data_IF_012145214386
#
_entry.id   IF_012145214386
#
_cell.length_a   1.000
_cell.length_b   1.000
_cell.length_c   1.000
_cell.angle_alpha   90.00
_cell.angle_beta   90.00
_cell.angle_gamma   90.00
#
_symmetry.space_group_name_H-M   'P 1'
#
loop_
_entity.id
_entity.type
_entity.pdbx_description
1 polymer ?
#
# COMPACT_ATOMS: atom_id res chain seq x y z
N UNK A 1 -10.16 -15.59 -15.92
CA UNK A 1 -10.96 -13.89 -16.79
C UNK A 1 -10.68 -12.81 -16.85
N UNK A 2 -10.70 -12.26 -18.02
CA UNK A 2 -9.95 -11.30 -18.88
C UNK A 2 -11.17 -10.27 -18.62
N UNK A 3 -10.50 -9.18 -17.94
CA UNK A 3 -11.27 -7.76 -17.77
C UNK A 3 -10.30 -6.85 -18.94
N UNK A 4 -11.17 -6.14 -19.72
CA UNK A 4 -10.93 -4.84 -20.49
C UNK A 4 -11.18 -3.54 -19.84
N UNK A 5 -10.34 -2.76 -19.89
CA UNK A 5 -11.16 -1.54 -19.94
C UNK A 5 -12.00 -0.57 -20.64
N UNK A 6 -12.87 0.53 -20.88
CA UNK A 6 -13.37 0.51 -21.49
C UNK A 6 -12.49 1.39 -23.16
N UNK A 7 -11.09 1.68 -23.05
CA UNK A 7 -10.36 2.43 -23.34
C UNK A 7 -9.04 1.66 -23.67
N UNK A 8 -8.87 0.01 -23.38
CA UNK A 8 -8.71 -0.60 -23.74
C UNK A 8 -8.59 -0.85 -25.22
N UNK A 9 -7.44 -1.50 -25.68
CA UNK A 9 -7.42 -1.78 -27.79
C UNK A 9 -8.43 -2.45 -28.17
N UNK A 10 -8.59 -2.28 -29.41
CA UNK A 10 -10.09 -3.19 -29.83
C UNK A 10 -10.04 -4.76 -29.74
N UNK A 11 -8.68 -5.56 -30.35
CA UNK A 11 -8.65 -6.19 -30.14
C UNK A 11 -7.86 -7.04 -28.44
N UNK A 12 -7.98 -6.20 -27.76
CA UNK A 12 -7.94 -6.50 -25.95
C UNK A 12 -9.67 -6.70 -25.74
N UNK A 13 -10.69 -5.54 -26.30
CA UNK A 13 -11.77 -5.92 -25.77
C UNK A 13 -12.69 -6.54 -26.09
N UNK A 14 -11.65 -7.27 -27.83
CA UNK A 14 -12.74 -8.68 -28.76
C UNK A 14 -12.25 -9.73 -27.62
N UNK A 15 -11.36 -9.60 -26.83
CA UNK A 15 -10.99 -11.05 -26.43
C UNK A 15 -11.14 -10.85 -24.95
N UNK A 16 -11.49 -10.01 -24.42
CA UNK A 16 -11.86 -10.16 -22.96
C UNK A 16 -13.35 -10.67 -22.58
N UNK A 17 -13.34 -11.49 -21.38
CA UNK A 17 -14.57 -12.11 -21.12
C UNK A 17 -15.87 -11.15 -20.60
N UNK A 18 -15.13 -9.51 -19.95
CA UNK A 18 -15.89 -8.98 -19.62
C UNK A 18 -15.44 -6.75 -20.01
N UNK A 19 -16.12 -5.86 -20.17
CA UNK A 19 -15.80 -4.70 -20.57
C UNK A 19 -16.01 -3.82 -19.82
N UNK A 20 -15.45 -3.61 -19.43
CA UNK A 20 -15.64 -2.35 -18.36
C UNK A 20 -16.08 -0.67 -18.83
N UNK A 21 -16.84 -0.10 -18.79
CA UNK A 21 -17.73 1.20 -19.04
C UNK A 21 -16.79 2.08 -18.86
N UNK A 22 -15.91 2.44 -18.26
CA UNK A 22 -15.33 4.17 -17.61
C UNK A 22 -15.97 4.62 -16.86
N UNK A 23 -16.89 3.88 -15.81
CA UNK A 23 -17.28 4.27 -15.13
C UNK A 23 -18.09 3.59 -13.75
N UNK A 24 -18.25 3.44 -12.35
CA UNK A 24 -18.40 2.27 -11.90
C UNK A 24 -17.67 1.09 -12.28
N UNK A 25 -16.44 0.85 -12.56
CA UNK A 25 -15.57 -0.36 -12.84
C UNK A 25 -15.63 -1.23 -11.71
N UNK A 26 -15.62 -0.67 -10.67
CA UNK A 26 -15.50 -1.40 -9.20
C UNK A 26 -16.64 -2.39 -9.30
N UNK A 27 -18.11 -2.17 -10.16
CA UNK A 27 -19.18 -3.52 -9.98
C UNK A 27 -18.91 -4.20 -10.78
N UNK A 28 -18.06 -4.13 -11.88
CA UNK A 28 -17.65 -5.38 -12.27
C UNK A 28 -16.42 -6.36 -12.36
N UNK A 29 -15.40 -5.60 -11.41
CA UNK A 29 -14.72 -5.88 -10.79
C UNK A 29 -14.95 -7.32 -9.42
N UNK A 30 -16.23 -6.13 -9.03
CA UNK A 30 -16.92 -6.84 -7.59
C UNK A 30 -17.78 -7.80 -8.21
N UNK A 31 -18.43 -8.66 -9.36
CA UNK A 31 -18.77 -9.48 -9.80
C UNK A 31 -18.23 -10.45 -10.38
N UNK A 32 -16.98 -9.88 -10.80
CA UNK A 32 -15.84 -11.06 -11.19
C UNK A 32 -15.26 -11.94 -9.58
N UNK A 33 -15.20 -10.75 -8.76
CA UNK A 33 -14.28 -11.57 -7.86
C UNK A 33 -15.55 -12.29 -6.77
N UNK A 34 -16.88 -12.00 -6.96
CA UNK A 34 -17.89 -12.51 -6.67
C UNK A 34 -18.04 -14.07 -7.26
N UNK A 35 -17.49 -14.03 -8.95
CA UNK A 35 -17.75 -15.36 -9.41
C UNK A 35 -16.73 -16.34 -9.16
N UNK A 36 -15.55 -15.97 -8.41
CA UNK A 36 -14.42 -16.97 -8.34
C UNK A 36 -14.38 -17.34 -6.70
N UNK A 37 -15.24 -18.41 -6.48
CA UNK A 37 -15.47 -19.33 -5.34
C UNK A 37 -14.50 -19.87 -4.94
N UNK A 38 -14.15 -20.33 -5.45
CA UNK A 38 -12.66 -21.30 -5.71
C UNK A 38 -11.66 -20.67 -5.65
N UNK A 39 -11.12 -19.08 -5.99
CA UNK A 39 -10.43 -18.96 -6.63
C UNK A 39 -9.92 -18.36 -7.69
N UNK A 40 -9.19 -18.19 -8.18
CA UNK A 40 -8.52 -17.79 -9.70
C UNK A 40 -7.68 -16.55 -9.67
N UNK A 41 -7.87 -16.03 -10.93
CA UNK A 41 -7.17 -14.79 -11.44
C UNK A 41 -8.08 -13.95 -12.21
N UNK A 42 -8.14 -13.03 -11.87
CA UNK A 42 -8.50 -12.08 -12.59
C UNK A 42 -7.25 -11.33 -13.54
N UNK A 43 -7.13 -11.27 -14.75
CA UNK A 43 -6.23 -10.67 -15.75
C UNK A 43 -6.90 -9.61 -16.24
N UNK A 44 -6.46 -8.02 -15.56
CA UNK A 44 -6.93 -6.86 -16.22
C UNK A 44 -6.34 -6.73 -17.63
N UNK A 45 -6.51 -6.41 -18.73
CA UNK A 45 -5.86 -5.33 -19.86
C UNK A 45 -5.48 -4.35 -19.76
N UNK A 46 -4.62 -4.03 -20.66
CA UNK A 46 -4.01 -2.77 -20.43
C UNK A 46 -5.23 -1.10 -20.66
N UNK A 47 -4.74 -0.31 -20.03
CA UNK A 47 -6.33 0.52 -19.84
C UNK A 47 -6.67 1.38 -18.63
N UNK A 48 -7.77 2.17 -18.53
CA UNK A 48 -7.98 3.05 -17.05
C UNK A 48 -9.35 2.42 -16.88
N UNK A 49 -9.48 1.95 -15.54
CA UNK A 49 -10.55 1.62 -14.51
C UNK A 49 -10.75 2.39 -13.89
N UNK A 50 -12.36 2.92 -13.64
CA UNK A 50 -12.69 4.21 -13.02
C UNK A 50 -13.78 3.61 -11.66
N UNK A 51 -13.11 3.74 -10.27
CA UNK A 51 -13.82 3.81 -9.13
C UNK A 51 -14.18 4.99 -8.95
N UNK A 52 -15.66 4.88 -9.08
CA UNK A 52 -16.68 6.08 -8.64
C UNK A 52 -17.31 5.89 -7.42
N UNK A 53 -17.48 5.01 -6.47
CA UNK A 53 -17.72 4.52 -5.35
C UNK A 53 -17.62 3.61 -4.46
N UNK A 54 -17.57 3.70 -2.92
CA UNK A 54 -17.55 3.26 -2.30
C UNK A 54 -18.83 2.49 -1.43
N UNK A 55 -19.58 1.55 -2.38
CA UNK A 55 -20.40 1.33 -1.85
C UNK A 55 -20.32 0.27 -1.13
N UNK A 56 -19.57 -1.20 -1.09
CA UNK A 56 -19.49 -2.17 -0.08
C UNK A 56 -18.86 -1.91 1.19
N UNK A 57 -19.29 -3.29 2.38
CA UNK A 57 -18.99 -3.45 3.27
C UNK A 57 -17.07 -2.62 3.79
N UNK A 58 -17.43 -1.67 4.56
CA UNK A 58 -16.13 -1.15 5.35
C UNK A 58 -15.93 0.22 4.44
N UNK A 59 -17.00 0.88 3.60
CA UNK A 59 -16.48 1.74 2.62
C UNK A 59 -15.53 1.56 1.65
N UNK A 60 -15.52 0.13 1.40
CA UNK A 60 -14.67 -0.51 -0.47
C UNK A 60 -15.40 -0.11 -1.18
N UNK A 61 -14.28 -0.03 -2.42
CA UNK A 61 -14.79 -0.08 -3.48
C UNK A 61 -14.63 -1.55 -4.32
N UNK A 62 -13.60 -2.07 -4.55
CA UNK A 62 -13.10 -3.63 -5.05
C UNK A 62 -13.34 -4.48 -3.47
N UNK A 63 -14.13 -5.05 -3.41
CA UNK A 63 -14.43 -6.19 -1.91
C UNK A 63 -14.87 -7.45 -2.21
N UNK A 64 -13.92 -8.10 -1.60
CA UNK A 64 -13.50 -9.46 -1.39
C UNK A 64 -14.51 -10.16 -0.83
N UNK A 65 -15.40 -10.14 -0.75
CA UNK A 65 -16.63 -10.65 0.40
C UNK A 65 -16.83 -11.76 1.03
N UNK A 66 -17.12 -12.52 1.81
CA UNK A 66 -17.37 -13.57 2.46
C UNK A 66 -17.79 -14.54 1.52
N UNK A 67 -16.97 -15.48 1.49
CA UNK A 67 -17.19 -16.80 0.41
C UNK A 67 -17.63 -18.12 1.58
N UNK A 68 -18.73 -17.90 2.35
CA UNK A 68 -19.52 -19.08 2.86
C UNK A 68 -18.49 -20.02 3.83
N UNK A 69 -17.35 -18.88 4.17
CA UNK A 69 -16.38 -20.11 5.15
C UNK A 69 -15.47 -20.90 4.43
N UNK A 70 -15.25 -21.12 3.07
CA UNK A 70 -14.51 -21.39 2.07
C UNK A 70 -13.65 -20.36 1.68
N UNK A 71 -12.15 -21.00 2.31
CA UNK A 71 -10.97 -20.11 1.77
C UNK A 71 -10.54 -20.19 0.59
N UNK A 72 -10.08 -18.85 -0.33
CA UNK A 72 -9.70 -18.77 -1.77
C UNK A 72 -8.41 -17.97 -1.72
N UNK A 73 -7.94 -18.04 -2.86
CA UNK A 73 -6.67 -16.96 -3.45
C UNK A 73 -7.01 -16.54 -4.45
N UNK A 74 -6.89 -15.30 -4.76
CA UNK A 74 -7.37 -14.09 -5.73
C UNK A 74 -6.45 -13.27 -6.66
N UNK A 75 -6.30 -14.01 -7.39
CA UNK A 75 -5.15 -13.03 -8.20
C UNK A 75 -5.19 -12.04 -9.08
N UNK A 76 -5.12 -10.55 -8.45
CA UNK A 76 -5.64 -9.61 -9.64
C UNK A 76 -4.18 -8.99 -10.10
N UNK A 77 -4.18 -9.06 -11.82
CA UNK A 77 -3.19 -9.46 -12.34
C UNK A 77 -3.02 -8.24 -13.36
N UNK A 78 -2.33 -7.22 -13.52
CA UNK A 78 -2.22 -6.46 -15.05
C UNK A 78 -1.49 -7.61 -16.03
N UNK A 79 -1.78 -7.12 -17.14
CA UNK A 79 -1.23 -7.84 -18.45
C UNK A 79 0.56 -7.15 -18.98
N UNK A 80 0.63 -5.96 -18.95
CA UNK A 80 1.59 -5.51 -18.97
C UNK A 80 2.27 -4.90 -17.59
N UNK A 81 3.92 -5.38 -17.18
CA UNK A 81 4.50 -4.73 -16.40
C UNK A 81 4.26 -3.18 -16.18
N UNK A 82 4.22 -2.83 -15.27
CA UNK A 82 3.48 -1.50 -15.10
C UNK A 82 5.11 -0.48 -16.09
N UNK A 83 4.70 0.32 -16.50
CA UNK A 83 6.25 1.17 -17.22
C UNK A 83 5.52 2.53 -16.28
N UNK A 84 6.55 3.31 -16.32
CA UNK A 84 6.61 4.61 -15.41
C UNK A 84 5.47 5.71 -16.79
N UNK A 85 5.67 6.96 -15.74
CA UNK A 85 5.17 7.81 -16.73
C UNK A 85 5.05 8.71 -17.98
N UNK A 86 5.90 7.98 -18.93
CA UNK A 86 5.96 8.53 -19.92
C UNK A 86 5.68 6.90 -21.23
N UNK A 87 5.14 5.98 -20.12
CA UNK A 87 4.43 4.89 -21.04
C UNK A 87 2.85 4.92 -21.41
N UNK A 88 1.96 4.71 -22.66
CA UNK A 88 0.58 4.29 -22.38
C UNK A 88 0.34 3.19 -22.39
N UNK A 89 0.87 1.82 -22.00
CA UNK A 89 0.76 0.90 -21.91
C UNK A 89 0.56 0.24 -19.96
N UNK A 90 -0.49 -0.40 -19.66
CA UNK A 90 -0.27 -0.61 -18.16
C UNK A 90 -2.16 -0.57 -17.66
N UNK A 91 -2.08 -1.24 -16.80
CA UNK A 91 -3.79 -0.85 -15.97
C UNK A 91 -3.66 -0.41 -15.10
N UNK A 92 -4.61 1.03 -15.19
CA UNK A 92 -4.50 1.95 -14.23
C UNK A 92 -5.64 1.89 -13.36
N UNK A 93 -5.95 1.72 -11.91
CA UNK A 93 -7.24 1.75 -11.20
C UNK A 93 -7.55 3.33 -10.90
N UNK A 94 -8.20 4.35 -11.16
CA UNK A 94 -8.53 5.56 -10.59
C UNK A 94 -9.30 5.53 -9.89
N UNK A 95 -9.80 5.84 -8.89
CA UNK A 95 -9.96 6.47 -7.87
C UNK A 95 -10.83 7.84 -8.30
N UNK A 96 -12.09 7.94 -8.66
CA UNK A 96 -12.44 9.28 -9.39
C UNK A 96 -12.77 10.62 -8.64
N UNK A 97 -12.73 11.93 -8.79
CA UNK A 97 -13.13 13.15 -8.36
C UNK A 97 -14.56 13.00 -7.63
N UNK A 98 -15.42 12.03 -8.73
CA UNK A 98 -16.97 11.88 -8.00
C UNK A 98 -17.11 10.95 -6.98
N UNK A 99 -16.15 9.63 -7.07
CA UNK A 99 -15.78 9.01 -5.74
C UNK A 99 -15.58 9.79 -4.61
N UNK A 100 -14.57 10.51 -4.55
CA UNK A 100 -13.94 11.65 -3.46
C UNK A 100 -14.77 12.26 -2.93
N UNK A 101 -15.75 13.23 -3.96
CA UNK A 101 -16.59 14.11 -3.39
C UNK A 101 -17.75 13.26 -2.40
N UNK A 102 -17.97 12.35 -2.78
CA UNK A 102 -19.33 11.40 -1.70
C UNK A 102 -18.52 10.97 -0.55
N UNK A 103 -17.32 10.94 -0.29
CA UNK A 103 -16.89 10.36 1.50
C UNK A 103 -17.11 11.61 2.16
N UNK A 104 -17.25 10.90 3.69
CA UNK A 104 -17.74 11.81 4.48
C UNK A 104 -16.14 12.27 5.46
N UNK A 105 -16.38 12.88 6.00
CA UNK A 105 -14.60 13.73 6.54
C UNK A 105 -14.02 12.38 7.44
N UNK A 106 -14.66 12.53 8.31
CA UNK A 106 -14.45 11.26 9.35
C UNK A 106 -14.86 9.46 9.26
N UNK A 107 -14.94 8.95 7.76
CA UNK A 107 -15.03 8.08 7.42
C UNK A 107 -13.33 7.42 6.83
N UNK A 108 -13.42 6.22 6.41
CA UNK A 108 -12.34 5.18 6.81
C UNK A 108 -12.85 4.65 5.44
N UNK A 109 -12.17 4.85 4.28
CA UNK A 109 -12.71 3.94 2.92
C UNK A 109 -11.39 3.28 2.39
N UNK A 110 -11.43 2.62 1.87
CA UNK A 110 -10.83 1.53 0.76
C UNK A 110 -10.88 1.49 -0.15
N UNK A 111 -9.63 1.11 -1.14
CA UNK A 111 -10.02 0.84 -2.34
C UNK A 111 -10.28 -0.91 -2.58
N UNK A 112 -8.93 -1.41 -1.99
CA UNK A 112 -8.93 -3.04 -1.77
C UNK A 112 -8.98 -3.21 -0.84
N UNK A 113 -10.54 -4.22 -0.34
CA UNK A 113 -10.56 -4.82 1.17
C UNK A 113 -11.22 -5.97 1.13
N UNK A 114 -11.39 -6.52 2.27
CA UNK A 114 -11.60 -8.26 2.56
C UNK A 114 -12.39 -7.96 3.42
N UNK A 115 -13.88 -8.99 3.62
CA UNK A 115 -14.77 -9.13 4.55
C UNK A 115 -14.01 -9.41 6.04
N UNK A 116 -14.67 -8.69 6.96
CA UNK A 116 -14.37 -8.67 8.31
C UNK A 116 -14.81 -10.06 8.99
N UNK A 117 -15.86 -10.87 8.42
CA UNK A 117 -16.51 -11.83 8.64
C UNK A 117 -15.19 -12.79 8.75
N UNK A 118 -14.61 -13.47 9.95
CA UNK A 118 -14.07 -14.47 9.93
C UNK A 118 -15.11 -16.07 10.25
N UNK A 119 -14.84 -17.54 9.37
CA UNK A 119 -15.42 -18.67 9.57
C UNK A 119 -14.82 -19.08 11.21
N UNK A 120 -16.41 -19.64 11.48
CA UNK A 120 -16.18 -20.39 13.15
C UNK A 120 -15.21 -21.29 12.68
N UNK A 121 -14.06 -21.81 13.47
CA UNK A 121 -13.08 -22.88 13.85
C UNK A 121 -13.87 -23.84 15.54
N UNK A 122 -13.26 -24.59 15.31
CA UNK A 122 -13.90 -25.27 16.59
C UNK A 122 -12.36 -25.25 17.38
N UNK A 123 -12.63 -25.32 19.09
CA UNK A 123 -11.88 -25.22 20.00
C UNK A 123 -11.20 -23.64 20.14
N UNK A 124 -10.43 -23.13 21.03
CA UNK A 124 -9.59 -22.19 21.33
C UNK A 124 -7.97 -21.50 20.65
N UNK A 125 -8.23 -22.62 19.60
CA UNK A 125 -6.77 -22.33 18.51
C UNK A 125 -7.59 -20.86 17.76
N UNK A 126 -6.90 -19.88 17.66
CA UNK A 126 -6.52 -18.50 17.27
C UNK A 126 -6.93 -18.53 15.40
N UNK A 127 -8.49 -18.01 14.96
CA UNK A 127 -9.00 -18.12 14.22
C UNK A 127 -8.62 -16.57 13.62
N UNK A 128 -6.91 -16.83 13.32
CA UNK A 128 -6.24 -15.43 12.06
C UNK A 128 -7.02 -15.67 10.88
N UNK A 129 -7.60 -16.70 10.59
CA UNK A 129 -7.76 -16.50 8.80
C UNK A 129 -9.24 -16.07 8.47
N UNK A 130 -8.66 -15.05 7.71
CA UNK A 130 -9.78 -14.45 7.02
C UNK A 130 -9.57 -15.37 5.75
N UNK A 131 -10.94 -15.51 5.15
CA UNK A 131 -11.30 -16.75 4.30
C UNK A 131 -10.89 -16.17 3.02
N UNK A 132 -10.45 -14.89 2.73
CA UNK A 132 -9.62 -14.60 1.25
C UNK A 132 -8.41 -14.29 1.62
N UNK A 133 -7.70 -14.60 0.66
CA UNK A 133 -6.11 -14.69 0.39
C UNK A 133 -6.19 -13.42 -0.79
N UNK A 134 -5.26 -12.38 -1.45
CA UNK A 134 -5.12 -11.55 -2.20
C UNK A 134 -3.49 -11.47 -2.79
N UNK A 135 -3.46 -11.68 -4.01
CA UNK A 135 -2.48 -11.43 -4.75
C UNK A 135 -2.46 -9.98 -5.58
N UNK A 136 -2.13 -8.75 -6.00
CA UNK A 136 -1.76 -7.64 -6.38
C UNK A 136 -0.60 -7.81 -7.22
N UNK A 137 -0.87 -7.69 -9.06
CA UNK A 137 0.35 -7.75 -9.86
C UNK A 137 0.51 -6.83 -10.48
N UNK A 138 1.18 -6.22 -10.99
CA UNK A 138 1.27 -4.83 -12.47
C UNK A 138 0.18 -4.11 -12.73
N UNK A 139 -0.09 -3.49 -11.63
CA UNK A 139 -1.04 -1.99 -11.98
C UNK A 139 -0.32 -0.94 -10.96
N UNK A 140 -0.93 -0.04 -11.11
CA UNK A 140 -1.54 1.19 -10.88
C UNK A 140 -2.64 1.52 -10.02
N UNK A 141 -2.33 1.90 -8.66
CA UNK A 141 -3.66 2.81 -8.30
C UNK A 141 -3.23 4.56 -7.89
N UNK A 142 -4.51 5.37 -8.58
CA UNK A 142 -4.41 6.55 -8.42
C UNK A 142 -5.35 6.99 -7.34
N UNK A 143 -5.35 7.68 -6.71
CA UNK A 143 -6.51 8.57 -5.83
C UNK A 143 -6.24 10.03 -6.91
N UNK A 144 -8.02 10.58 -6.80
CA UNK A 144 -7.78 11.71 -7.18
C UNK A 144 -6.91 12.95 -6.41
N UNK A 145 -6.86 13.08 -5.42
CA UNK A 145 -6.30 13.37 -4.11
C UNK A 145 -5.85 12.68 -2.91
N UNK A 146 -5.20 13.51 -1.99
CA UNK A 146 -4.97 12.53 -0.79
C UNK A 146 -5.62 13.78 0.42
N UNK A 147 -6.48 14.73 0.27
CA UNK A 147 -7.09 15.24 1.22
C UNK A 147 -8.22 14.70 1.89
N UNK A 148 -8.42 12.97 1.88
CA UNK A 148 -9.33 12.37 2.83
C UNK A 148 -8.58 11.31 3.57
N UNK A 149 -9.37 10.83 4.11
CA UNK A 149 -8.66 8.95 4.85
C UNK A 149 -9.50 8.37 4.34
N UNK A 150 -8.53 8.07 3.03
CA UNK A 150 -8.64 6.69 2.14
C UNK A 150 -7.42 6.18 2.09
N UNK A 151 -7.62 4.50 2.27
CA UNK A 151 -6.82 3.60 1.98
C UNK A 151 -6.87 3.04 0.62
N UNK A 152 -5.17 2.19 -0.18
CA UNK A 152 -5.27 2.06 -1.13
C UNK A 152 -5.67 0.42 -1.13
N UNK A 153 -4.58 -0.61 -0.39
CA UNK A 153 -4.47 -1.78 -0.20
C UNK A 153 -4.93 -2.05 0.95
N UNK A 154 -6.12 -2.41 1.62
CA UNK A 154 -6.46 -2.38 3.17
C UNK A 154 -5.96 -4.21 3.62
N UNK A 155 -5.11 -4.85 3.65
CA UNK A 155 -4.58 -5.86 4.52
C UNK A 155 -5.39 -6.21 5.59
N UNK A 156 -6.05 -5.63 6.04
CA UNK A 156 -6.76 -5.74 7.71
C UNK A 156 -7.92 -6.95 7.54
N UNK A 157 -8.06 -6.95 6.50
CA UNK A 157 -9.34 -8.75 6.49
C UNK A 157 -9.12 -9.18 5.31
N UNK A 158 -7.50 -9.89 5.00
CA UNK A 158 -7.29 -10.62 4.54
C UNK A 158 -6.48 -11.99 5.28
N UNK A 159 -6.60 -12.96 4.99
CA UNK A 159 -5.41 -14.42 5.61
C UNK A 159 -4.23 -14.22 4.95
N UNK A 160 -4.15 -13.36 3.98
CA UNK A 160 -2.49 -13.57 3.03
C UNK A 160 -3.00 -12.26 2.11
N UNK A 161 -2.16 -11.38 1.73
CA UNK A 161 -1.56 -10.23 1.02
C UNK A 161 -0.09 -10.35 0.31
N UNK A 162 0.22 -10.96 -0.84
CA UNK A 162 1.45 -10.62 -1.84
C UNK A 162 0.90 -9.46 -2.26
N UNK A 163 1.72 -8.36 -2.75
CA UNK A 163 1.88 -7.47 -4.05
C UNK A 163 3.32 -7.78 -4.62
N UNK A 164 3.21 -7.29 -6.04
CA UNK A 164 3.79 -7.43 -6.82
C UNK A 164 4.16 -6.63 -7.53
N UNK A 165 5.43 -5.26 -8.22
CA UNK A 165 5.15 -4.59 -9.33
C UNK A 165 3.93 -3.71 -8.85
N UNK A 166 3.46 -3.05 -7.93
CA UNK A 166 2.05 -2.11 -7.51
C UNK A 166 3.28 -0.97 -7.33
N UNK A 167 1.85 -0.19 -7.72
CA UNK A 167 2.19 1.53 -7.33
C UNK A 167 0.77 2.52 -7.05
N UNK A 168 0.81 2.70 -5.59
CA UNK A 168 -0.44 3.84 -5.33
C UNK A 168 0.18 4.97 -5.16
N UNK A 169 -0.56 6.24 -5.51
CA UNK A 169 0.11 7.41 -5.66
C UNK A 169 -1.15 8.30 -5.90
N UNK A 170 -0.69 9.42 -5.59
CA UNK A 170 -2.20 10.09 -6.43
C UNK A 170 -1.68 11.26 -7.58
N UNK A 171 -3.18 11.27 -8.30
CA UNK A 171 -2.69 11.61 -9.48
C UNK A 171 -1.86 12.75 -9.92
N UNK A 172 -1.57 13.42 -9.23
CA UNK A 172 -0.27 14.50 -9.38
C UNK A 172 1.18 14.33 -9.02
N UNK A 173 0.87 12.84 -8.51
CA UNK A 173 2.66 12.87 -7.64
C UNK A 173 3.33 12.99 -8.93
N UNK A 174 3.52 11.73 -9.79
CA UNK A 174 4.45 12.41 -10.96
C UNK A 174 4.99 13.35 -11.64
N UNK A 175 3.56 14.16 -11.81
CA UNK A 175 3.57 15.87 -12.64
C UNK A 175 4.25 16.03 -11.40
N UNK A 176 3.49 16.15 -9.75
CA UNK A 176 4.64 16.92 -9.05
C UNK A 176 6.09 16.58 -9.36
N UNK A 177 6.34 15.23 -9.01
CA UNK A 177 7.59 14.81 -8.61
C UNK A 177 8.80 15.14 -9.59
N UNK A 178 8.17 15.15 -11.00
CA UNK A 178 8.97 15.40 -12.31
C UNK A 178 9.44 16.95 -12.27
N UNK A 179 8.49 17.92 -11.85
CA UNK A 179 8.18 19.83 -12.50
C UNK A 179 8.75 19.54 -11.01
N UNK A 180 9.35 19.00 -9.98
CA UNK A 180 9.98 19.54 -8.65
C UNK A 180 8.84 20.57 -7.64
N UNK A 181 7.45 20.08 -8.13
CA UNK A 181 6.48 20.82 -7.06
C UNK A 181 6.31 20.22 -5.69
N UNK A 182 6.08 21.23 -4.88
CA UNK A 182 5.58 20.86 -3.32
C UNK A 182 4.34 19.54 -3.83
N UNK A 183 4.50 18.59 -3.02
CA UNK A 183 2.87 18.62 -3.16
C UNK A 183 2.12 18.85 -2.25
N UNK A 184 0.93 18.80 -2.21
CA UNK A 184 -0.24 19.26 -1.59
C UNK A 184 -0.56 18.51 -0.15
N UNK A 185 -0.34 19.01 0.96
CA UNK A 185 -0.40 18.23 1.95
C UNK A 185 -1.49 17.46 1.72
N UNK A 186 -1.26 16.25 2.68
CA UNK A 186 -2.08 14.60 2.35
C UNK A 186 -3.06 14.94 4.14
N UNK A 187 -4.48 14.86 4.15
CA UNK A 187 -4.58 14.22 4.97
C UNK A 187 -4.55 12.89 5.93
N UNK A 188 -4.60 13.27 6.94
CA UNK A 188 -4.48 11.64 8.04
C UNK A 188 -5.30 10.63 7.80
N UNK A 189 -4.57 8.92 7.84
CA UNK A 189 -5.50 8.33 7.46
C UNK A 189 -5.75 7.95 5.96
N UNK A 190 -5.19 8.78 4.74
CA UNK A 190 -4.09 8.94 3.95
C UNK A 190 -3.77 7.69 3.20
N UNK A 191 -3.56 6.04 3.17
CA UNK A 191 -2.68 4.88 3.62
C UNK A 191 -2.48 4.46 2.02
N UNK A 192 -1.15 4.01 1.78
CA UNK A 192 -0.68 3.77 0.34
C UNK A 192 -1.55 1.56 0.65
N UNK A 193 -0.33 1.53 1.60
CA UNK A 193 -0.58 0.23 2.12
C UNK A 193 -0.80 -0.44 3.38
N UNK A 194 -1.71 -0.82 3.56
CA UNK A 194 -2.11 -1.24 5.54
C UNK A 194 -2.41 -2.65 5.10
N UNK A 195 -0.64 -3.29 6.06
CA UNK A 195 -0.20 -4.71 5.92
C UNK A 195 -1.66 -5.82 6.60
N UNK A 196 -1.70 -6.80 6.47
CA UNK A 196 -2.56 -7.59 7.12
C UNK A 196 -2.14 -8.15 8.45
N UNK A 197 -2.78 -8.10 9.61
CA UNK A 197 -2.19 -7.78 10.67
C UNK A 197 -2.02 -9.66 11.22
N UNK A 198 -1.38 -10.01 12.26
CA UNK A 198 -1.31 -11.32 12.96
C UNK A 198 -0.33 -12.34 12.53
N UNK A 199 -0.43 -13.32 12.99
CA UNK A 199 0.33 -15.08 12.62
C UNK A 199 -0.29 -15.12 11.55
N UNK A 200 0.27 -15.76 10.74
CA UNK A 200 -0.01 -16.59 9.47
C UNK A 200 0.57 -17.79 10.22
N UNK A 201 0.25 -18.96 10.57
CA UNK A 201 0.50 -20.48 11.32
C UNK A 201 1.24 -20.88 9.94
N UNK A 202 2.58 -20.19 10.12
CA UNK A 202 3.67 -21.17 8.94
C UNK A 202 3.23 -21.43 7.49
N UNK A 203 1.93 -21.29 7.16
CA UNK A 203 1.71 -21.08 5.68
C UNK A 203 1.36 -20.48 4.70
N UNK A 204 0.83 -18.92 5.16
CA UNK A 204 0.82 -18.00 4.41
C UNK A 204 1.85 -16.98 3.75
N UNK A 205 1.49 -16.77 2.54
CA UNK A 205 2.26 -15.94 1.86
C UNK A 205 2.35 -14.67 1.91
N UNK A 206 3.29 -13.47 2.69
CA UNK A 206 3.13 -12.35 2.89
C UNK A 206 4.03 -11.65 2.55
N UNK A 207 4.49 -10.87 1.81
CA UNK A 207 5.46 -10.18 1.08
C UNK A 207 5.15 -8.78 -0.12
N UNK A 208 6.20 -8.24 0.17
CA UNK A 208 5.62 -6.93 -1.16
C UNK A 208 6.99 -6.88 -1.81
N UNK A 209 7.46 -7.08 -3.25
CA UNK A 209 7.72 -6.82 -3.76
C UNK A 209 8.03 -5.72 -5.38
N UNK A 210 8.74 -4.90 -5.01
CA UNK A 210 8.80 -3.70 -6.29
C UNK A 210 7.49 -2.94 -5.61
N UNK A 211 6.86 -2.47 -5.05
CA UNK A 211 5.67 -2.11 -4.71
C UNK A 211 6.12 -0.66 -3.92
N UNK A 212 5.56 0.90 -4.76
CA UNK A 212 5.64 1.93 -4.94
C UNK A 212 4.95 2.68 -4.05
N UNK A 213 4.54 3.95 -3.26
CA UNK A 213 4.11 4.07 -2.88
C UNK A 213 4.02 6.09 -2.70
N UNK A 214 3.34 6.23 -2.87
CA UNK A 214 3.65 8.21 -2.89
C UNK A 214 2.71 9.26 -3.40
N UNK A 215 2.55 10.40 -2.34
CA UNK A 215 1.73 11.55 -2.39
C UNK A 215 0.67 11.94 -1.17
N UNK A 216 1.11 10.72 -0.35
CA UNK A 216 0.28 10.17 0.61
C UNK A 216 0.43 10.41 2.05
N UNK A 217 -0.35 9.99 3.20
CA UNK A 217 -0.07 10.25 4.76
C UNK A 217 1.12 9.66 4.89
N UNK A 218 0.99 8.52 4.75
CA UNK A 218 1.50 7.35 4.93
C UNK A 218 1.73 5.73 4.01
N UNK A 219 2.97 5.69 3.19
CA UNK A 219 3.37 5.36 2.42
C UNK A 219 3.16 3.88 3.20
N UNK A 220 3.52 3.04 4.06
CA UNK A 220 3.33 1.52 4.78
C UNK A 220 2.74 1.42 5.91
N UNK A 221 1.66 0.63 6.31
CA UNK A 221 1.75 0.58 7.59
C UNK A 221 1.43 -0.61 7.61
N UNK A 222 2.60 -1.27 8.58
CA UNK A 222 2.62 -2.69 9.41
C UNK A 222 1.95 -2.95 10.55
N UNK A 223 0.65 -3.42 10.27
CA UNK A 223 0.23 -3.40 12.04
C UNK A 223 0.55 -4.91 12.30
N UNK A 224 1.22 -5.00 13.00
CA UNK A 224 0.80 -6.25 14.09
C UNK A 224 1.36 -7.80 12.75
N UNK A 225 2.12 -7.47 11.91
CA UNK A 225 1.90 -8.19 10.83
C UNK A 225 3.69 -8.90 11.63
N UNK A 226 3.19 -10.39 11.01
CA UNK A 226 4.15 -11.42 11.21
C UNK A 226 4.62 -12.11 9.66
N UNK A 227 6.36 -11.98 9.74
CA UNK A 227 6.97 -12.78 8.84
C UNK A 227 6.77 -12.21 7.78
N UNK A 228 6.72 -11.12 7.35
CA UNK A 228 6.39 -9.87 6.37
C UNK A 228 7.72 -9.81 5.83
N UNK A 229 8.09 -10.24 4.46
CA UNK A 229 9.44 -9.74 3.58
C UNK A 229 8.71 -8.19 2.57
N UNK A 230 9.71 -7.23 2.61
CA UNK A 230 9.56 -6.14 1.60
C UNK A 230 11.21 -6.60 0.61
N UNK A 231 10.98 -6.12 -0.43
CA UNK A 231 12.21 -6.32 -1.42
C UNK A 231 11.83 -4.77 -2.24
N UNK A 232 13.12 -4.44 -2.58
CA UNK A 232 12.93 -3.00 -3.17
C UNK A 232 11.81 -2.38 -3.29
N UNK A 233 11.29 -2.09 -2.42
CA UNK A 233 9.65 -1.24 -2.07
C UNK A 233 9.99 0.19 -1.81
N UNK A 234 9.33 1.19 -2.61
CA UNK A 234 9.66 2.73 -1.98
C UNK A 234 8.70 3.55 -1.70
N UNK A 235 8.75 4.29 -0.49
CA UNK A 235 7.89 4.99 -0.19
C UNK A 235 8.01 6.67 -0.38
N UNK A 236 7.79 7.43 -1.12
CA UNK A 236 8.07 8.31 -1.70
C UNK A 236 7.27 9.76 -1.34
N UNK A 237 7.65 10.92 -0.87
CA UNK A 237 6.37 12.06 -0.81
C UNK A 237 5.42 11.81 0.06
N UNK A 238 5.55 11.25 0.99
CA UNK A 238 4.94 10.86 1.87
C UNK A 238 4.89 11.49 3.30
N UNK A 239 3.88 11.89 3.98
CA UNK A 239 4.39 12.39 5.46
C UNK A 239 5.05 11.24 6.23
N UNK A 240 4.64 10.43 6.22
CA UNK A 240 5.51 8.99 6.69
C UNK A 240 5.71 8.04 5.38
N UNK A 241 6.91 7.45 5.27
CA UNK A 241 7.32 6.38 4.55
C UNK A 241 6.44 5.31 5.11
N UNK A 242 7.19 4.97 6.21
CA UNK A 242 6.80 3.53 6.96
C UNK A 242 6.64 3.95 8.32
N UNK A 243 5.22 3.13 9.07
CA UNK A 243 4.95 3.08 10.19
C UNK A 243 4.74 1.77 10.81
N UNK A 244 5.77 1.47 11.59
CA UNK A 244 5.79 0.07 12.26
C UNK A 244 5.03 0.11 13.77
N UNK A 245 3.85 -0.55 13.70
CA UNK A 245 3.16 -0.87 14.80
C UNK A 245 3.33 -2.46 15.12
N UNK A 246 3.55 -2.53 16.35
CA UNK A 246 4.79 -3.66 16.82
C UNK A 246 3.95 -4.99 16.42
N UNK A 247 4.61 -5.71 16.29
CA UNK A 247 4.21 -7.62 16.38
C UNK A 247 5.10 -8.18 17.26
N UNK A 248 4.36 -9.43 17.58
CA UNK A 248 5.46 -10.56 18.31
C UNK A 248 6.55 -11.36 17.01
N UNK A 249 6.81 -10.58 15.81
CA UNK A 249 7.45 -11.73 14.81
C UNK A 249 8.40 -10.70 13.60
N UNK A 250 9.28 -11.00 13.49
CA UNK A 250 10.64 -10.38 12.34
C UNK A 250 10.00 -9.60 11.27
N UNK A 251 9.78 -8.50 10.60
CA UNK A 251 9.78 -8.07 9.63
C UNK A 251 11.00 -7.79 8.88
N UNK A 252 11.17 -7.89 7.44
CA UNK A 252 12.69 -8.20 6.89
C UNK A 252 12.58 -6.94 5.70
N UNK A 253 13.27 -5.86 5.69
CA UNK A 253 13.45 -5.15 4.42
C UNK A 253 14.66 -5.31 3.41
N UNK A 254 14.66 -5.54 2.29
CA UNK A 254 15.89 -5.60 1.46
C UNK A 254 15.57 -4.41 0.74
N UNK A 255 16.63 -3.69 0.21
CA UNK A 255 16.78 -2.59 -0.92
C UNK A 255 15.41 -1.39 -0.84
N UNK A 256 14.64 -1.67 0.52
CA UNK A 256 13.68 -0.45 0.56
C UNK A 256 14.10 1.02 0.28
N UNK A 257 13.15 1.73 -0.17
CA UNK A 257 13.32 3.13 -0.13
C UNK A 257 12.92 4.43 1.06
N UNK A 258 12.61 5.37 1.45
CA UNK A 258 12.09 6.13 1.84
C UNK A 258 13.04 7.74 1.14
N UNK A 259 12.01 8.13 0.55
CA UNK A 259 12.27 9.27 -0.61
C UNK A 259 11.57 10.98 -0.72
N UNK A 260 12.10 11.39 0.62
CA UNK A 260 11.36 12.78 0.01
C UNK A 260 10.22 12.72 1.08
N UNK A 261 10.55 12.08 1.98
CA UNK A 261 9.28 11.93 3.18
C UNK A 261 9.59 13.13 4.09
N UNK A 262 8.08 13.69 4.58
CA UNK A 262 8.72 14.36 6.27
C UNK A 262 8.90 14.35 6.97
N UNK A 263 8.40 12.76 7.26
CA UNK A 263 9.06 12.11 8.54
C UNK A 263 10.25 10.69 8.25
N UNK A 264 10.97 10.50 8.78
CA UNK A 264 11.72 8.90 8.56
C UNK A 264 10.86 8.13 9.42
N UNK A 265 11.15 7.00 9.23
CA UNK A 265 10.03 6.16 9.86
C UNK A 265 9.91 5.96 11.54
N UNK A 266 8.84 5.50 11.47
CA UNK A 266 8.09 5.62 12.73
C UNK A 266 7.68 4.26 13.55
N UNK A 267 8.34 4.15 14.83
CA UNK A 267 8.10 2.94 15.75
C UNK A 267 7.02 2.97 16.72
N UNK A 268 6.00 2.32 16.48
CA UNK A 268 4.76 2.05 17.89
C UNK A 268 5.08 0.55 18.33
N UNK A 269 4.75 0.53 19.79
CA UNK A 269 4.63 -0.95 20.35
C UNK A 269 5.92 -1.44 20.74
N UNK A 270 6.09 -2.83 20.79
CA UNK A 270 7.35 -3.38 20.59
C UNK A 270 7.51 -4.43 19.30
N UNK A 271 8.29 -4.43 18.57
CA UNK A 271 8.60 -5.56 17.37
C UNK A 271 9.90 -5.57 17.33
N UNK A 272 10.50 -7.12 16.17
CA UNK A 272 11.32 -6.50 15.31
C UNK A 272 11.70 -6.51 13.97
N UNK A 273 12.51 -6.46 13.55
CA UNK A 273 12.61 -5.71 12.10
C UNK A 273 14.49 -5.76 11.77
N UNK A 274 14.71 -6.48 10.45
CA UNK A 274 15.78 -6.12 9.80
C UNK A 274 15.86 -5.57 8.80
N UNK A 275 16.49 -4.32 8.62
CA UNK A 275 16.78 -3.58 7.32
C UNK A 275 18.26 -3.65 6.76
N UNK A 276 18.07 -4.13 5.16
CA UNK A 276 19.51 -4.82 4.52
C UNK A 276 19.48 -3.44 3.57
N UNK A 277 20.20 -2.50 3.27
CA UNK A 277 20.30 -1.18 2.19
C UNK A 277 19.12 -0.75 2.47
N UNK A 278 18.70 -0.25 3.30
CA UNK A 278 17.52 0.60 3.34
C UNK A 278 18.02 2.02 2.79
N UNK A 279 17.52 2.67 1.45
CA UNK A 279 18.15 3.87 1.52
C UNK A 279 17.63 5.12 1.68
N UNK A 280 17.80 6.20 2.11
CA UNK A 280 17.18 7.19 2.37
C UNK A 280 17.27 8.28 1.86
N UNK A 281 16.54 9.19 1.15
CA UNK A 281 16.58 10.34 0.42
C UNK A 281 16.04 11.38 0.94
N UNK A 282 16.48 12.83 1.40
CA UNK A 282 16.47 13.94 1.86
C UNK A 282 16.84 15.38 1.40
N UNK A 283 16.56 15.13 -0.42
CA UNK A 283 17.26 16.41 -1.27
C UNK A 283 17.12 17.96 -0.50
N UNK A 284 15.50 18.17 -0.40
CA UNK A 284 15.23 19.45 -0.48
C UNK A 284 13.77 19.77 0.34
N UNK A 285 13.69 20.16 1.10
CA UNK A 285 12.29 20.40 1.91
C UNK A 285 11.11 21.30 1.03
N UNK A 286 11.69 22.02 0.43
CA UNK A 286 10.64 22.84 -0.94
C UNK A 286 9.63 21.62 -1.86
N UNK A 287 10.49 20.09 -2.01
CA UNK A 287 9.79 19.64 -2.42
C UNK A 287 9.47 17.88 -1.87
N UNK A 288 8.80 18.60 -0.05
CA UNK A 288 8.55 17.37 0.72
C UNK A 288 7.02 17.58 1.24
N UNK A 289 6.10 17.01 1.06
CA UNK A 289 4.43 17.71 1.53
C UNK A 289 4.90 18.42 3.13
N UNK A 290 3.65 18.89 3.45
CA UNK A 290 3.86 19.45 4.86
C UNK A 290 3.05 18.41 5.55
N UNK A 291 3.70 18.15 6.93
CA UNK A 291 2.93 17.08 8.09
C UNK A 291 1.33 18.35 8.67
N UNK A 292 0.17 17.17 8.55
CA UNK A 292 -1.20 18.23 9.22
C UNK A 292 -0.57 17.74 10.63
N UNK A 293 0.21 17.19 10.93
CA UNK A 293 0.44 17.32 12.46
C UNK A 293 1.04 18.38 13.37
N UNK A 294 1.41 19.50 12.77
CA UNK A 294 2.73 20.44 12.72
C UNK A 294 3.61 19.35 13.57
N UNK A 295 4.13 18.51 13.39
CA UNK A 295 5.06 17.48 14.10
C UNK A 295 6.40 18.44 13.26
N UNK A 296 7.63 18.58 13.73
CA UNK A 296 8.58 19.50 13.30
C UNK A 296 9.70 18.74 13.68
N UNK A 297 9.25 17.28 14.12
CA UNK A 297 10.78 15.95 14.50
C UNK A 297 10.67 15.05 13.03
N UNK A 298 12.04 15.69 12.43
CA UNK A 298 11.71 14.90 10.62
C UNK A 298 12.66 13.25 11.11
N UNK A 299 12.91 13.29 12.38
CA UNK A 299 13.89 11.86 12.62
C UNK A 299 13.29 10.77 12.95
N UNK A 300 12.97 9.43 13.00
CA UNK A 300 12.94 8.29 13.27
C UNK A 300 12.54 8.04 14.19
N UNK A 301 11.29 7.97 15.11
CA UNK A 301 10.62 7.99 16.66
C UNK A 301 10.33 6.40 16.72
N UNK A 302 10.63 5.99 18.26
CA UNK A 302 9.95 5.12 18.54
C UNK A 302 9.40 5.57 20.26
N UNK A 303 8.06 5.29 19.99
CA UNK A 303 6.80 5.52 21.08
C UNK A 303 7.48 5.04 22.34
N UNK A 304 8.18 3.58 22.81
CA UNK A 304 8.73 3.36 23.76
C UNK A 304 10.30 2.72 23.39
N UNK A 305 10.83 4.15 23.82
CA UNK A 305 12.42 3.60 23.75
C UNK A 305 12.97 2.26 24.15
N UNK A 306 13.72 1.80 22.88
CA UNK A 306 14.10 0.24 22.70
C UNK A 306 12.77 -0.85 22.82
N UNK A 307 11.76 -0.27 22.44
CA UNK A 307 10.65 -1.26 22.31
C UNK A 307 11.09 -1.88 21.13
N UNK A 308 11.54 -1.46 19.90
CA UNK A 308 11.69 -2.51 18.65
C UNK A 308 13.63 -2.87 18.80
N UNK A 309 13.74 -3.73 18.06
CA UNK A 309 14.59 -4.53 18.34
C UNK A 309 15.39 -5.18 17.07
N UNK A 310 16.54 -5.40 16.83
CA UNK A 310 17.01 -5.94 15.18
C UNK A 310 18.23 -5.38 14.93
N UNK A 311 18.14 -5.13 13.14
CA UNK A 311 19.47 -4.82 12.90
C UNK A 311 18.15 -3.72 11.36
N UNK A 312 19.32 -2.40 11.54
CA UNK A 312 19.13 -1.66 10.31
C UNK A 312 20.05 -0.66 10.08
N UNK A 313 20.34 -1.05 8.51
CA UNK A 313 21.16 -0.98 7.83
C UNK A 313 20.57 -0.04 6.66
N UNK A 314 21.16 1.22 6.28
CA UNK A 314 20.94 2.07 5.78
C UNK A 314 22.01 3.47 5.02
N UNK A 315 21.67 3.43 4.06
CA UNK A 315 22.61 4.79 3.23
C UNK A 315 21.42 6.28 3.51
N UNK A 316 21.94 7.47 3.19
CA UNK A 316 21.55 8.77 3.39
C UNK A 316 21.66 9.84 2.53
N UNK A 317 21.11 10.21 1.56
CA UNK A 317 21.30 11.52 1.05
C UNK A 317 20.73 12.45 1.39
N UNK A 318 21.25 13.44 0.93
CA UNK A 318 20.71 14.94 0.95
C UNK A 318 20.66 15.93 2.62
N UNK A 319 20.18 17.00 2.36
CA UNK A 319 20.02 17.79 3.63
C UNK A 319 18.92 18.30 4.53
N UNK A 320 17.90 18.07 3.72
CA UNK A 320 16.54 18.88 4.19
C UNK A 320 16.31 18.27 5.79
N UNK A 321 16.08 19.26 6.33
CA UNK A 321 15.48 19.29 7.56
C UNK A 321 16.31 19.30 8.68
N UNK A 322 17.86 19.38 8.05
CA UNK A 322 19.34 18.72 8.90
C UNK A 322 19.44 17.22 9.13
N UNK A 323 18.55 16.28 8.41
CA UNK A 323 18.65 14.98 8.23
C UNK A 323 19.70 14.50 7.49
N UNK A 324 21.00 14.31 8.64
CA UNK A 324 22.42 14.01 7.74
C UNK A 324 23.11 12.61 8.19
N UNK A 325 23.53 11.95 7.55
CA UNK A 325 25.09 11.47 8.00
C UNK A 325 25.89 12.16 9.26
N UNK A 326 25.81 11.03 10.42
CA UNK A 326 26.76 11.88 11.32
C UNK A 326 27.88 10.56 11.33
N UNK A 327 29.20 11.72 11.45
CA UNK A 327 30.55 10.37 11.52
C UNK A 327 30.41 9.35 12.16
N UNK A 328 31.01 8.36 11.89
CA UNK A 328 31.88 6.79 12.86
C UNK A 328 32.32 7.35 14.43
N UNK A 329 31.46 6.55 15.38
CA UNK A 329 32.38 6.72 17.12
C UNK A 329 31.07 7.11 18.29
N UNK A 330 30.03 7.84 17.88
CA UNK A 330 29.14 7.70 18.96
C UNK A 330 28.54 6.12 19.13
N UNK A 331 28.03 6.38 20.18
CA UNK A 331 27.73 5.02 21.25
C UNK A 331 26.34 4.60 21.10
N UNK A 332 26.19 3.87 20.57
CA UNK A 332 24.58 3.18 19.78
C UNK A 332 23.56 3.11 20.52
N UNK A 333 22.36 3.56 19.53
CA UNK A 333 21.34 3.20 19.59
C UNK A 333 20.80 2.49 18.49
N UNK A 334 19.55 1.64 18.17
CA UNK A 334 18.73 1.18 17.10
C UNK A 334 19.13 2.33 15.87
N UNK A 335 19.63 3.36 15.59
CA UNK A 335 19.42 4.75 14.60
C UNK A 335 21.01 4.80 14.20
N UNK A 336 21.61 4.46 14.66
CA UNK A 336 23.21 4.65 14.22
C UNK A 336 23.47 3.97 13.06
N UNK A 337 24.18 4.75 12.10
CA UNK A 337 24.66 3.98 10.85
C UNK A 337 25.74 2.96 11.11
N UNK A 338 25.36 1.28 10.62
CA UNK A 338 26.44 0.04 10.85
C UNK A 338 27.70 0.50 10.01
#
# INVERSE_FOLDING_TARGET
MLIAAFNSEADDKAAADLVCTGTNDERVLNAAIASLRKGGTIQLLDGDYHVDEFANEGNSAIYFGYNGGAARVINLVGTTENKSYNTRFGVTIHVTKPAMDKMRPDGVYRLIYGAAQKPKAEGDFYTYTHVNNVNVENLFLFFFDASKPLRGIDGSNFGQMYLKQVGVFTENYFRDRFLHLKPAMPAKGSIGVYSVPGSNDEMSRIGYDYVNVGGLYIGFTFNKVDHLILRACSAARCCYGYWFVGGPKTLTLINCADEGNTHLPRFCGRGHVTALDFNIERFNAAYIPDSPDGDVNHRATEEIPGGWHGTFTYTIQGNAYGVQNKPEGSTANFWEPG
#
